data_IF_866045535534
#
_entry.id   IF_866045535534
#
_cell.length_a   1.000
_cell.length_b   1.000
_cell.length_c   1.000
_cell.angle_alpha   90.00
_cell.angle_beta   90.00
_cell.angle_gamma   90.00
#
_symmetry.space_group_name_H-M   'P 1'
#
loop_
_entity.id
_entity.type
_entity.pdbx_description
1 polymer ?
#
# COMPACT_ATOMS: atom_id res chain seq x y z
N UNK A 1 -2.81 23.40 -3.14
CA UNK A 1 -1.31 23.26 -3.36
C UNK A 1 -1.01 22.54 -1.90
N UNK A 2 -0.40 21.35 -2.07
CA UNK A 2 0.15 20.16 -1.33
C UNK A 2 1.24 21.55 -0.76
N UNK A 3 1.05 21.65 1.03
CA UNK A 3 2.12 22.53 1.62
C UNK A 3 3.36 21.65 1.18
N UNK A 4 4.26 22.55 0.65
CA UNK A 4 5.70 22.15 0.59
C UNK A 4 6.31 21.86 1.94
N UNK A 5 6.51 20.41 1.81
CA UNK A 5 7.18 19.91 3.42
C UNK A 5 8.51 20.45 3.31
N UNK A 6 8.85 21.50 3.69
CA UNK A 6 9.99 21.34 4.61
C UNK A 6 10.80 20.73 5.87
N UNK A 7 11.19 19.94 4.79
CA UNK A 7 11.70 18.65 5.77
C UNK A 7 12.63 19.38 6.66
N UNK A 8 11.90 19.98 8.19
CA UNK A 8 13.03 20.55 9.25
C UNK A 8 14.15 19.88 9.03
N UNK A 9 15.36 20.74 8.86
CA UNK A 9 16.62 19.80 9.37
C UNK A 9 16.73 20.12 10.62
N UNK A 10 16.09 20.29 11.35
CA UNK A 10 16.45 20.82 13.01
C UNK A 10 15.33 20.83 13.64
N UNK A 11 15.35 20.45 14.65
CA UNK A 11 14.32 20.54 15.54
C UNK A 11 14.11 18.89 16.26
N UNK A 12 13.33 18.46 17.25
CA UNK A 12 12.17 17.57 17.83
C UNK A 12 12.50 15.55 16.85
N UNK A 13 11.96 16.34 15.46
CA UNK A 13 12.40 15.05 14.72
C UNK A 13 13.46 14.24 14.63
N UNK A 14 14.59 15.41 14.38
CA UNK A 14 15.63 15.08 14.41
C UNK A 14 16.62 13.86 15.52
N UNK A 15 15.72 14.27 16.81
CA UNK A 15 16.25 13.52 17.63
C UNK A 15 15.45 11.99 17.87
N UNK A 16 14.55 12.01 17.22
CA UNK A 16 13.73 10.94 16.83
C UNK A 16 14.77 9.92 16.04
N UNK A 17 14.87 11.00 14.92
CA UNK A 17 15.92 10.10 14.03
C UNK A 17 16.74 9.59 14.34
N UNK A 18 17.93 10.27 15.65
CA UNK A 18 19.17 9.86 15.81
C UNK A 18 18.94 8.51 16.88
N UNK A 19 17.84 8.38 17.69
CA UNK A 19 17.17 7.78 18.25
C UNK A 19 16.81 6.61 17.12
N UNK A 20 16.33 6.80 16.91
CA UNK A 20 16.07 5.23 15.87
C UNK A 20 17.37 5.01 15.17
N UNK A 21 18.18 5.30 15.04
CA UNK A 21 19.66 4.83 13.72
C UNK A 21 20.82 4.51 15.26
N UNK A 22 20.72 5.35 16.17
CA UNK A 22 21.03 4.45 17.89
C UNK A 22 20.55 2.87 17.73
N UNK A 23 19.27 2.91 17.77
CA UNK A 23 18.52 1.49 18.03
C UNK A 23 18.55 0.61 17.25
N UNK A 24 19.21 0.76 15.97
CA UNK A 24 18.75 -0.07 14.36
C UNK A 24 18.65 -1.18 14.51
N UNK A 25 20.08 -1.87 15.85
CA UNK A 25 20.13 -3.02 15.79
C UNK A 25 18.90 -3.96 16.65
N UNK A 26 18.41 -3.43 17.26
CA UNK A 26 17.95 -3.91 18.56
C UNK A 26 15.93 -3.59 17.34
N UNK A 27 16.26 -2.12 17.23
CA UNK A 27 15.01 -2.30 15.87
C UNK A 27 14.93 -3.59 14.48
N UNK A 28 15.95 -3.86 14.16
CA UNK A 28 16.42 -4.80 13.29
C UNK A 28 15.38 -6.17 13.87
N UNK A 29 16.47 -6.87 14.86
CA UNK A 29 16.12 -7.77 15.80
C UNK A 29 14.49 -8.16 16.71
N UNK A 30 13.77 -6.83 16.80
CA UNK A 30 12.57 -6.62 17.04
C UNK A 30 11.61 -7.16 15.55
N UNK A 31 12.21 -6.71 14.58
CA UNK A 31 11.37 -7.32 13.29
C UNK A 31 11.27 -8.59 12.45
N UNK A 32 12.87 -9.03 13.11
CA UNK A 32 13.20 -10.38 12.73
C UNK A 32 12.32 -11.45 13.84
N UNK A 33 11.83 -10.92 14.70
CA UNK A 33 11.16 -12.11 15.62
C UNK A 33 9.54 -11.89 15.23
N UNK A 34 9.26 -10.38 14.61
CA UNK A 34 7.79 -10.14 14.17
C UNK A 34 7.59 -10.74 13.00
N UNK A 35 8.50 -10.94 11.80
CA UNK A 35 8.34 -12.00 10.84
C UNK A 35 8.38 -13.11 11.02
N UNK A 36 9.04 -13.96 12.48
CA UNK A 36 8.56 -15.23 12.98
C UNK A 36 7.01 -15.65 12.83
N UNK A 37 6.58 -14.50 13.67
CA UNK A 37 5.34 -14.79 13.87
C UNK A 37 4.43 -14.59 12.87
N UNK A 38 4.54 -13.48 11.60
CA UNK A 38 3.33 -12.87 11.30
C UNK A 38 3.98 -13.16 9.82
N UNK A 39 3.40 -13.39 8.63
CA UNK A 39 4.00 -12.82 7.79
C UNK A 39 3.66 -11.95 6.79
N UNK A 40 4.78 -11.62 6.34
CA UNK A 40 5.04 -10.44 5.49
C UNK A 40 3.81 -10.36 4.67
N UNK A 41 3.18 -9.31 3.54
CA UNK A 41 2.20 -9.24 2.67
C UNK A 41 3.90 -9.46 1.45
N UNK A 42 3.36 -9.67 0.34
CA UNK A 42 3.72 -10.00 -0.64
C UNK A 42 4.42 -8.27 -1.10
N UNK A 43 3.54 -6.97 -1.22
CA UNK A 43 4.22 -6.11 -0.93
C UNK A 43 3.34 -4.91 -0.55
N UNK A 44 3.79 -3.79 0.01
CA UNK A 44 3.24 -2.84 0.91
C UNK A 44 3.74 -1.51 0.53
N UNK A 45 3.27 -0.48 0.69
CA UNK A 45 3.30 1.18 0.78
C UNK A 45 2.85 1.64 1.79
N UNK A 46 3.38 2.68 2.54
CA UNK A 46 3.06 3.42 4.13
C UNK A 46 2.96 4.61 3.73
N UNK A 47 1.93 5.87 3.67
CA UNK A 47 1.87 6.99 3.66
C UNK A 47 2.14 7.61 5.03
N UNK A 48 3.59 8.22 4.85
CA UNK A 48 4.42 9.31 6.20
C UNK A 48 3.84 10.35 6.41
N UNK A 49 3.16 11.45 7.59
CA UNK A 49 3.97 12.43 7.58
C UNK A 49 4.30 12.79 8.60
N UNK A 50 5.04 13.95 8.19
CA UNK A 50 6.25 14.34 9.00
C UNK A 50 5.42 15.95 9.21
N UNK A 51 5.62 15.71 10.90
CA UNK A 51 4.88 17.20 11.16
C UNK A 51 6.02 17.96 11.87
N UNK A 52 7.59 17.73 11.72
CA UNK A 52 8.15 18.15 12.26
C UNK A 52 8.57 17.63 13.32
N UNK A 53 7.96 17.42 14.53
CA UNK A 53 7.73 16.49 15.56
C UNK A 53 7.39 15.57 15.85
N UNK A 54 6.89 15.03 14.93
CA UNK A 54 6.63 13.51 14.77
C UNK A 54 6.40 13.16 13.23
N UNK A 55 6.58 12.00 13.49
CA UNK A 55 6.42 10.95 11.86
C UNK A 55 5.23 9.82 12.26
N UNK A 56 4.10 9.98 11.59
CA UNK A 56 3.03 9.09 11.77
C UNK A 56 2.64 8.36 10.39
N UNK A 57 2.39 7.17 10.34
CA UNK A 57 1.65 6.70 9.26
C UNK A 57 -0.14 7.28 9.06
N UNK A 58 -0.51 7.68 8.40
CA UNK A 58 -1.86 7.96 7.50
C UNK A 58 -2.36 7.22 6.88
N UNK A 59 -1.72 6.40 5.52
CA UNK A 59 -2.36 5.63 4.92
C UNK A 59 -1.37 4.23 5.07
N UNK A 60 -1.64 2.85 4.53
CA UNK A 60 -1.32 1.94 4.16
C UNK A 60 -1.77 1.03 3.00
N UNK A 61 -1.38 0.69 2.28
CA UNK A 61 -1.71 0.26 0.83
C UNK A 61 -1.06 -1.22 0.75
N UNK A 62 -2.29 -2.42 0.36
CA UNK A 62 -1.36 -4.18 0.21
C UNK A 62 -1.48 -3.63 -1.58
N UNK A 63 -1.76 -2.51 -2.36
CA UNK A 63 -1.87 -2.68 -3.82
C UNK A 63 -0.87 -1.55 -4.29
N UNK A 64 0.30 -1.67 -3.94
CA UNK A 64 0.98 -0.62 -3.69
C UNK A 64 1.59 0.34 -4.97
N UNK A 65 1.29 2.13 -5.10
CA UNK A 65 1.66 2.16 -6.23
C UNK A 65 2.88 3.00 -6.38
N UNK A 66 3.92 3.91 -7.12
CA UNK A 66 4.88 4.79 -7.43
C UNK A 66 5.80 3.96 -7.84
N UNK A 67 5.96 2.41 -7.67
CA UNK A 67 7.12 1.89 -8.18
C UNK A 67 7.85 2.86 -9.18
N UNK A 68 7.14 3.37 -10.12
CA UNK A 68 8.43 4.65 -10.85
C UNK A 68 9.10 6.00 -10.03
N UNK A 69 8.94 5.97 -9.05
CA UNK A 69 9.53 6.79 -8.01
C UNK A 69 10.85 6.08 -7.15
N UNK A 70 10.98 4.77 -7.02
CA UNK A 70 11.91 4.00 -6.73
C UNK A 70 13.23 4.55 -7.13
N UNK A 71 13.95 4.78 -5.89
CA UNK A 71 15.57 5.09 -6.90
C UNK A 71 16.31 4.03 -7.31
N UNK A 72 16.63 4.33 -8.24
CA UNK A 72 17.08 3.77 -9.60
C UNK A 72 18.34 2.41 -8.62
N UNK A 73 19.05 3.17 -7.61
CA UNK A 73 20.14 2.48 -7.09
C UNK A 73 19.50 1.40 -6.02
N UNK A 74 18.35 1.19 -6.02
CA UNK A 74 18.05 0.09 -4.94
C UNK A 74 16.87 -0.59 -6.13
N UNK A 75 17.63 -0.65 -7.44
CA UNK A 75 16.49 -1.85 -8.53
C UNK A 75 16.98 -3.32 -8.51
N UNK A 76 18.35 -3.49 -7.80
CA UNK A 76 18.42 -5.05 -7.61
C UNK A 76 17.96 -5.25 -5.94
N UNK A 77 18.08 -4.41 -5.33
CA UNK A 77 17.66 -4.98 -4.14
C UNK A 77 15.59 -5.32 -4.70
N UNK A 78 14.99 -4.28 -5.61
CA UNK A 78 13.80 -4.61 -5.30
C UNK A 78 13.38 -6.12 -6.35
N UNK A 79 14.33 -6.23 -7.35
CA UNK A 79 14.49 -7.54 -7.92
C UNK A 79 14.35 -8.69 -6.96
N UNK A 80 15.29 -8.41 -6.24
CA UNK A 80 16.01 -9.47 -5.30
C UNK A 80 14.41 -10.07 -4.41
N UNK A 81 14.27 -8.72 -3.76
CA UNK A 81 12.84 -8.63 -3.07
C UNK A 81 11.80 -9.62 -3.62
N UNK A 82 11.57 -9.23 -4.78
CA UNK A 82 10.34 -9.83 -5.80
C UNK A 82 10.26 -11.47 -6.18
N UNK A 83 11.93 -11.94 -6.21
CA UNK A 83 12.12 -13.38 -6.33
C UNK A 83 11.93 -13.62 -4.88
N UNK A 84 12.09 -13.63 -4.02
CA UNK A 84 11.85 -13.84 -2.58
C UNK A 84 10.26 -14.09 -2.56
N UNK A 85 9.55 -12.85 -2.63
CA UNK A 85 8.24 -12.56 -2.51
C UNK A 85 7.35 -13.57 -3.26
N UNK A 86 7.79 -13.77 -4.35
CA UNK A 86 7.02 -14.31 -5.61
C UNK A 86 7.38 -16.19 -5.04
N UNK A 87 8.69 -16.47 -4.49
CA UNK A 87 9.17 -17.78 -4.38
C UNK A 87 8.04 -18.18 -2.93
N UNK A 88 7.97 -17.75 -2.33
CA UNK A 88 7.03 -17.69 -1.10
C UNK A 88 5.45 -18.21 -1.25
N UNK A 89 5.22 -17.96 -2.44
CA UNK A 89 3.84 -17.87 -3.06
C UNK A 89 3.62 -18.91 -3.94
N UNK A 90 4.40 -19.20 -4.80
CA UNK A 90 4.66 -20.31 -5.91
C UNK A 90 6.21 -20.65 -5.72
N UNK A 91 6.80 -21.55 -5.28
CA UNK A 91 7.75 -21.63 -5.55
C UNK A 91 8.84 -22.14 -7.01
N UNK A 92 7.63 -22.66 -7.97
CA UNK A 92 8.13 -23.17 -9.08
C UNK A 92 7.38 -21.93 -10.01
N UNK A 93 6.87 -20.66 -10.32
CA UNK A 93 6.66 -19.64 -10.31
C UNK A 93 7.65 -19.58 -11.52
N UNK A 94 6.81 -19.37 -12.98
CA UNK A 94 7.69 -19.10 -13.87
C UNK A 94 6.72 -17.91 -14.71
N UNK A 95 5.62 -17.73 -14.44
CA UNK A 95 4.86 -17.00 -15.04
C UNK A 95 3.77 -16.07 -14.14
N UNK A 96 3.74 -14.76 -14.31
CA UNK A 96 2.73 -13.80 -13.15
C UNK A 96 1.78 -12.86 -14.14
N UNK A 97 0.67 -13.52 -13.84
CA UNK A 97 -0.20 -12.32 -14.64
C UNK A 97 -0.38 -11.09 -13.64
N UNK A 98 -0.45 -9.75 -13.73
CA UNK A 98 -0.88 -8.74 -13.53
C UNK A 98 -1.69 -8.25 -14.08
N UNK A 99 -3.27 -8.14 -13.09
CA UNK A 99 -4.19 -7.24 -13.34
C UNK A 99 -4.06 -5.83 -12.57
N UNK A 100 -4.43 -5.15 -13.29
CA UNK A 100 -4.30 -3.31 -12.83
C UNK A 100 -5.46 -2.66 -12.70
N UNK A 101 -5.37 -1.55 -12.16
CA UNK A 101 -6.37 -0.67 -12.56
C UNK A 101 -6.75 -0.31 -13.57
N UNK A 102 -8.22 0.11 -13.78
CA UNK A 102 -8.73 0.86 -15.33
C UNK A 102 -7.94 2.05 -14.96
N UNK A 103 -6.96 2.50 -15.27
CA UNK A 103 -6.56 3.89 -15.32
C UNK A 103 -5.94 3.92 -16.57
N UNK A 104 -6.18 3.83 -17.88
CA UNK A 104 -5.28 3.90 -18.72
C UNK A 104 -5.28 5.05 -19.46
N UNK A 105 -5.10 6.05 -18.86
CA UNK A 105 -5.24 7.55 -19.23
C UNK A 105 -4.56 8.42 -18.08
N UNK A 106 -4.28 7.57 -17.05
CA UNK A 106 -3.34 8.07 -15.81
C UNK A 106 -1.67 7.84 -16.22
N UNK A 107 -1.40 8.88 -16.75
CA UNK A 107 0.51 8.58 -17.33
C UNK A 107 1.41 7.87 -16.20
N UNK A 108 0.99 9.00 -14.89
CA UNK A 108 1.81 8.32 -13.68
C UNK A 108 1.32 6.91 -13.31
N UNK A 109 0.01 6.48 -13.09
CA UNK A 109 -0.38 4.83 -13.22
C UNK A 109 0.23 3.97 -13.99
N UNK A 110 0.36 4.56 -15.45
CA UNK A 110 1.02 3.26 -16.26
C UNK A 110 2.24 2.86 -16.08
N UNK A 111 3.29 4.24 -15.92
CA UNK A 111 4.73 4.49 -15.62
C UNK A 111 5.09 3.55 -14.11
N UNK A 112 4.13 3.38 -13.14
CA UNK A 112 4.09 2.76 -12.05
C UNK A 112 4.29 1.42 -12.51
N UNK A 113 2.98 0.74 -13.30
CA UNK A 113 2.58 -0.41 -13.93
C UNK A 113 4.04 -1.20 -14.86
N UNK A 114 4.44 0.32 -15.34
CA UNK A 114 5.54 -0.54 -16.13
C UNK A 114 6.60 -1.24 -15.44
N UNK A 115 7.38 0.18 -14.58
CA UNK A 115 8.51 -0.62 -13.56
C UNK A 115 7.76 -1.66 -12.79
N UNK A 116 6.97 -1.82 -12.06
CA UNK A 116 6.36 -2.96 -11.48
C UNK A 116 6.74 -3.99 -12.28
N UNK A 117 6.50 -4.23 -13.30
CA UNK A 117 6.41 -5.65 -14.67
C UNK A 117 7.76 -5.33 -14.94
N UNK A 118 8.69 -4.44 -15.18
CA UNK A 118 10.35 -4.54 -15.31
C UNK A 118 10.90 -5.16 -14.09
N UNK A 119 11.18 -4.86 -12.78
CA UNK A 119 11.45 -5.63 -11.53
C UNK A 119 10.78 -7.12 -11.67
N UNK A 120 9.60 -7.51 -11.91
CA UNK A 120 9.35 -8.64 -12.15
C UNK A 120 9.77 -9.54 -13.04
N UNK A 121 10.14 -9.18 -14.34
CA UNK A 121 10.81 -9.85 -14.99
C UNK A 121 12.32 -9.80 -14.83
N UNK A 122 12.79 -9.00 -14.64
CA UNK A 122 14.08 -8.83 -13.78
C UNK A 122 14.18 -10.11 -12.76
N UNK A 123 13.12 -10.44 -11.98
CA UNK A 123 13.24 -12.08 -11.01
C UNK A 123 13.32 -12.52 -11.81
N UNK A 124 13.64 -13.03 -13.33
CA UNK A 124 12.77 -14.42 -13.52
C UNK A 124 11.78 -14.55 -14.18
N UNK A 125 10.73 -13.78 -13.81
CA UNK A 125 9.42 -13.99 -14.55
C UNK A 125 8.76 -13.56 -15.60
N UNK A 126 8.20 -14.31 -16.49
CA UNK A 126 7.28 -14.38 -18.01
C UNK A 126 5.92 -13.20 -17.18
N UNK A 127 5.58 -12.14 -17.34
CA UNK A 127 4.87 -11.49 -16.65
C UNK A 127 3.81 -10.78 -18.29
N UNK A 128 3.01 -10.94 -17.93
CA UNK A 128 1.50 -10.21 -18.82
C UNK A 128 0.81 -9.65 -18.16
N UNK A 129 -0.01 -8.59 -19.05
CA UNK A 129 -0.98 -7.50 -18.40
C UNK A 129 -2.43 -7.98 -18.59
N UNK A 130 -3.24 -8.43 -17.44
CA UNK A 130 -4.66 -8.37 -18.01
C UNK A 130 -5.51 -7.97 -17.97
N UNK A 131 -6.42 -7.27 -18.24
CA UNK A 131 -7.36 -6.45 -17.93
C UNK A 131 -8.81 -6.74 -17.83
N UNK A 132 -9.51 -6.30 -17.00
CA UNK A 132 -10.70 -6.39 -16.10
C UNK A 132 -11.76 -5.48 -16.91
N UNK A 133 -10.95 -4.48 -17.43
CA UNK A 133 -11.96 -3.79 -18.90
C UNK A 133 -12.29 -4.23 -19.81
N UNK A 134 -13.69 -4.53 -19.78
CA UNK A 134 -14.39 -5.42 -21.13
C UNK A 134 -14.24 -4.38 -22.15
N UNK A 135 -13.93 -3.35 -22.10
CA UNK A 135 -13.75 -2.27 -23.41
C UNK A 135 -12.18 -2.90 -24.56
N UNK A 136 -11.38 -3.39 -23.90
CA UNK A 136 -10.26 -3.82 -24.37
C UNK A 136 -10.84 -5.68 -24.45
N UNK A 137 -11.14 -5.53 -25.95
CA UNK A 137 -11.30 -6.85 -26.91
C UNK A 137 -10.49 -7.72 -27.25
N UNK A 138 -9.21 -6.99 -27.66
CA UNK A 138 -8.02 -7.53 -28.01
C UNK A 138 -7.09 -7.21 -27.40
N UNK A 139 -5.70 -7.47 -27.77
CA UNK A 139 -4.34 -7.17 -27.22
C UNK A 139 -3.84 -5.54 -28.08
N UNK A 140 -3.95 -4.85 -26.72
CA UNK A 140 -3.80 -2.91 -26.84
C UNK A 140 -2.59 -2.24 -26.76
N UNK A 141 -1.89 -1.88 -27.06
CA UNK A 141 -0.13 -1.31 -26.68
C UNK A 141 -0.94 -0.02 -26.74
N UNK A 142 -0.38 0.12 -25.17
CA UNK A 142 -0.33 1.72 -24.80
C UNK A 142 0.80 2.20 -24.24
N UNK A 143 0.86 3.63 -24.63
CA UNK A 143 2.04 4.06 -24.59
C UNK A 143 2.20 4.99 -23.18
N UNK A 144 3.68 4.92 -22.64
CA UNK A 144 4.12 5.27 -21.42
C UNK A 144 4.54 6.31 -21.42
N UNK A 145 5.55 6.36 -21.98
CA UNK A 145 6.57 7.66 -22.40
C UNK A 145 8.28 7.58 -22.80
N UNK A 146 8.98 7.88 -23.60
CA UNK A 146 10.02 7.43 -24.04
C UNK A 146 10.32 6.49 -24.69
N UNK A 147 9.50 6.04 -25.80
CA UNK A 147 9.07 4.76 -26.17
C UNK A 147 9.20 3.66 -25.92
N UNK A 148 8.62 3.87 -24.75
CA UNK A 148 8.59 2.67 -23.49
C UNK A 148 6.74 2.51 -23.32
N UNK A 149 5.75 1.34 -23.55
CA UNK A 149 4.99 0.90 -24.02
C UNK A 149 4.27 -0.37 -23.25
N UNK A 150 3.59 -0.70 -22.89
CA UNK A 150 2.27 -1.92 -22.16
C UNK A 150 1.76 -2.56 -22.93
N UNK A 151 1.74 -3.82 -22.68
CA UNK A 151 0.67 -4.77 -23.76
C UNK A 151 -0.02 -4.98 -22.58
N UNK A 152 -1.66 -4.73 -22.78
CA UNK A 152 -2.51 -4.77 -22.05
C UNK A 152 -3.62 -5.91 -22.55
N UNK A 153 -3.94 -6.54 -22.13
CA UNK A 153 -4.99 -7.76 -22.71
C UNK A 153 -5.95 -8.14 -22.28
N UNK A 154 -6.85 -8.81 -23.48
CA UNK A 154 -8.32 -9.52 -22.36
C UNK A 154 -8.11 -10.27 -21.93
N UNK A 155 -8.39 -10.10 -20.80
CA UNK A 155 -8.51 -11.30 -19.34
C UNK A 155 -9.86 -12.01 -19.89
N UNK A 156 -9.28 -13.57 -19.96
CA UNK A 156 -10.81 -14.53 -19.87
C UNK A 156 -10.89 -15.53 -19.06
N UNK A 157 -11.99 -16.04 -18.21
CA UNK A 157 -11.82 -17.01 -17.46
C UNK A 157 -12.56 -18.29 -17.90
N UNK A 158 -11.30 -19.54 -17.85
CA UNK A 158 -11.57 -20.45 -18.56
C UNK A 158 -11.84 -21.53 -17.15
N UNK A 159 -12.81 -22.39 -17.08
CA UNK A 159 -13.57 -22.75 -15.79
C UNK A 159 -12.57 -22.24 -14.48
N UNK A 160 -12.27 -22.34 -13.56
CA UNK A 160 -11.29 -22.17 -12.62
C UNK A 160 -10.63 -20.90 -12.82
N UNK A 161 -9.37 -20.47 -13.75
CA UNK A 161 -8.38 -20.08 -14.26
C UNK A 161 -8.66 -18.46 -14.86
N UNK A 162 -8.27 -17.90 -14.58
CA UNK A 162 -7.60 -16.58 -15.55
C UNK A 162 -6.61 -17.01 -16.64
N UNK A 163 -6.80 -16.69 -17.54
CA UNK A 163 -5.74 -16.86 -18.73
C UNK A 163 -5.62 -15.80 -20.04
N UNK A 164 -4.77 -15.50 -20.65
CA UNK A 164 -4.59 -14.58 -21.75
C UNK A 164 -4.57 -15.42 -22.97
N UNK A 165 -5.69 -15.10 -23.53
CA UNK A 165 -5.16 -16.08 -25.15
C UNK A 165 -4.74 -14.76 -26.45
N UNK A 166 -3.69 -14.69 -26.93
CA UNK A 166 -3.12 -14.06 -27.64
C UNK A 166 -2.88 -14.83 -28.89
N UNK A 167 -3.34 -14.30 -30.34
CA UNK A 167 -2.40 -15.47 -31.36
C UNK A 167 -1.21 -15.11 -31.77
N UNK A 168 -0.49 -13.80 -31.62
CA UNK A 168 0.93 -13.73 -31.92
C UNK A 168 1.67 -14.44 -30.78
N UNK A 169 1.64 -14.04 -29.27
CA UNK A 169 2.27 -14.51 -28.29
C UNK A 169 1.75 -15.63 -27.27
N UNK A 170 0.68 -16.77 -28.32
CA UNK A 170 0.45 -17.53 -27.31
C UNK A 170 -0.29 -17.67 -26.52
N UNK A 171 -1.17 -18.44 -25.67
CA UNK A 171 -1.61 -18.89 -24.61
C UNK A 171 -1.14 -18.68 -22.94
N UNK A 172 -1.48 -17.73 -22.28
CA UNK A 172 -0.69 -17.86 -20.86
C UNK A 172 -1.82 -17.94 -19.90
N UNK A 173 -1.33 -18.60 -19.17
CA UNK A 173 -1.49 -19.50 -17.75
C UNK A 173 -0.82 -19.48 -16.77
N UNK A 174 -0.58 -18.20 -15.66
CA UNK A 174 0.63 -18.74 -14.44
C UNK A 174 -0.65 -18.62 -13.42
N UNK A 175 0.50 -19.41 -12.62
CA UNK A 175 0.35 -19.91 -11.35
C UNK A 175 -0.33 -18.78 -10.08
N UNK A 176 0.04 -17.36 -10.52
CA UNK A 176 -0.20 -16.50 -9.37
C UNK A 176 -0.41 -15.12 -9.95
N UNK A 177 -1.54 -14.98 -9.62
CA UNK A 177 -1.90 -13.15 -9.96
C UNK A 177 -1.72 -11.87 -8.93
N UNK A 178 -0.70 -11.02 -9.79
CA UNK A 178 -0.77 -9.88 -8.76
C UNK A 178 -2.03 -9.03 -9.21
N UNK A 179 -2.45 -8.77 -7.86
CA UNK A 179 -3.82 -7.45 -7.95
C UNK A 179 -2.82 -6.49 -7.93
N UNK A 180 -2.68 -5.38 -8.83
CA UNK A 180 -2.60 -3.85 -9.12
C UNK A 180 -3.51 -3.39 -8.96
N UNK A 181 -4.75 -3.52 -8.41
CA UNK A 181 -5.98 -3.16 -8.44
C UNK A 181 -6.80 -3.44 -6.52
N UNK A 182 -7.19 -1.98 -6.01
CA UNK A 182 -7.42 -1.94 -4.77
C UNK A 182 -8.37 -2.43 -4.35
N UNK A 183 -9.63 -3.00 -5.53
CA UNK A 183 -10.65 -3.18 -5.01
C UNK A 183 -11.87 -2.48 -4.51
N UNK A 184 -12.12 -1.37 -4.70
CA UNK A 184 -12.72 -0.54 -3.97
C UNK A 184 -14.10 -0.31 -4.79
N UNK A 185 -14.40 -0.89 -5.78
CA UNK A 185 -15.52 -0.77 -6.40
C UNK A 185 -16.57 -2.18 -5.93
N UNK A 186 -15.47 -2.58 -5.13
CA UNK A 186 -16.11 -4.42 -4.70
C UNK A 186 -15.41 -5.53 -5.82
N UNK A 187 -15.60 -6.76 -5.53
CA UNK A 187 -14.44 -8.30 -5.73
C UNK A 187 -15.41 -8.51 -7.15
N UNK A 188 -14.93 -8.10 -8.54
CA UNK A 188 -15.36 -8.44 -9.50
C UNK A 188 -15.57 -10.12 -9.41
N UNK A 189 -16.69 -10.71 -10.16
CA UNK A 189 -17.15 -12.09 -10.33
C UNK A 189 -16.17 -12.88 -11.00
N UNK A 190 -15.56 -12.37 -11.99
CA UNK A 190 -14.44 -13.09 -12.36
C UNK A 190 -13.12 -13.01 -11.67
N UNK A 191 -12.91 -12.80 -10.49
CA UNK A 191 -12.22 -13.05 -9.51
C UNK A 191 -12.43 -14.42 -8.68
N UNK A 192 -13.68 -14.14 -8.21
CA UNK A 192 -14.33 -14.95 -6.97
C UNK A 192 -13.95 -16.80 -7.42
N UNK A 193 -13.53 -17.80 -6.57
CA UNK A 193 -13.46 -19.21 -6.72
C UNK A 193 -12.41 -19.29 -7.83
N UNK A 194 -11.21 -18.64 -8.26
CA UNK A 194 -10.47 -19.56 -8.95
C UNK A 194 -9.19 -20.08 -7.99
N UNK A 195 -8.32 -20.59 -9.22
CA UNK A 195 -7.50 -21.90 -7.88
C UNK A 195 -6.20 -20.94 -8.18
N UNK A 196 -5.75 -19.98 -8.93
CA UNK A 196 -4.50 -19.40 -9.18
C UNK A 196 -4.62 -18.43 -7.77
N UNK A 197 -2.92 -18.47 -6.83
CA UNK A 197 -3.29 -17.59 -5.77
C UNK A 197 -3.27 -16.01 -6.75
N UNK A 198 -3.75 -15.14 -5.71
CA UNK A 198 -4.28 -14.22 -5.93
C UNK A 198 -3.69 -13.38 -4.63
N UNK A 199 -2.70 -12.29 -5.18
CA UNK A 199 -1.84 -11.14 -4.38
C UNK A 199 -1.85 -10.20 -5.02
N UNK A 200 -2.40 -9.47 -3.80
CA UNK A 200 -2.92 -9.90 -2.42
C UNK A 200 -4.21 -10.47 -2.40
N UNK A 201 -4.60 -11.44 -1.38
CA UNK A 201 -5.84 -11.84 -1.42
C UNK A 201 -6.61 -10.67 -1.19
N UNK A 202 -8.41 -11.20 -1.86
CA UNK A 202 -8.96 -10.50 -2.19
C UNK A 202 -9.74 -9.96 -0.92
N UNK A 203 -9.78 -10.41 0.11
CA UNK A 203 -10.14 -9.83 1.29
C UNK A 203 -9.26 -8.70 2.15
N UNK A 204 -8.39 -8.12 1.37
CA UNK A 204 -7.34 -7.59 1.21
C UNK A 204 -7.78 -6.27 0.84
N UNK A 205 -8.31 -5.95 -0.24
CA UNK A 205 -9.28 -5.06 -1.09
C UNK A 205 -10.10 -3.53 0.07
N UNK A 206 -9.81 -2.95 -0.44
CA UNK A 206 -10.87 -1.72 0.46
C UNK A 206 -12.15 -1.56 0.44
N UNK A 207 -12.74 -2.80 -0.36
CA UNK A 207 -14.79 -2.67 -0.31
C UNK A 207 -14.59 -3.65 1.46
N UNK A 208 -13.09 -4.64 1.47
CA UNK A 208 -13.17 -5.56 3.00
C UNK A 208 -12.88 -5.04 4.07
N UNK A 209 -11.63 -4.39 3.79
CA UNK A 209 -10.11 -3.75 4.75
C UNK A 209 -10.29 -1.95 4.88
N UNK A 210 -11.44 -2.05 5.97
CA UNK A 210 -11.06 -1.10 6.69
C UNK A 210 -9.97 0.21 7.34
N UNK A 211 -10.22 0.91 7.33
CA UNK A 211 -8.78 2.06 8.10
C UNK A 211 -9.14 1.53 9.79
N UNK A 212 -10.11 1.98 10.26
CA UNK A 212 -10.48 1.76 11.48
C UNK A 212 -9.76 0.34 12.01
N UNK A 213 -10.38 -0.49 11.48
CA UNK A 213 -9.52 -2.02 11.65
C UNK A 213 -7.81 -2.18 11.76
N UNK A 214 -7.58 -1.32 10.72
CA UNK A 214 -5.76 -1.48 10.35
C UNK A 214 -5.25 -0.63 11.78
N UNK A 215 -5.79 0.91 11.71
CA UNK A 215 -5.33 1.61 12.99
C UNK A 215 -5.60 1.30 14.20
N UNK A 216 -6.09 0.29 14.58
CA UNK A 216 -6.64 -0.38 15.61
C UNK A 216 -5.24 -1.56 16.47
N UNK A 217 -5.52 -2.21 15.08
CA UNK A 217 -4.05 -3.10 15.28
C UNK A 217 -2.64 -2.10 15.00
N UNK A 218 -2.92 -1.69 14.23
CA UNK A 218 -1.28 -0.73 14.49
C UNK A 218 -1.36 -0.04 15.72
N UNK A 219 -1.88 0.31 16.47
CA UNK A 219 -2.01 0.97 17.92
C UNK A 219 -1.36 0.16 18.95
N UNK A 220 -2.34 -0.92 18.59
CA UNK A 220 -1.56 -1.97 19.57
C UNK A 220 0.30 -2.74 19.85
N UNK A 221 0.42 -2.66 18.35
CA UNK A 221 1.90 -2.89 17.46
C UNK A 221 2.55 -1.53 18.03
N UNK A 222 2.33 -0.62 17.82
CA UNK A 222 3.34 0.71 17.77
C UNK A 222 3.43 0.74 19.35
N UNK A 223 2.73 0.72 20.26
CA UNK A 223 2.89 0.61 21.73
C UNK A 223 3.83 0.02 22.49
N UNK A 224 3.36 -1.41 21.97
CA UNK A 224 5.04 -2.72 21.81
C UNK A 224 6.28 -1.80 21.58
N UNK A 225 6.16 -1.91 20.56
CA UNK A 225 7.57 -1.20 19.92
C UNK A 225 8.10 0.27 20.20
N UNK A 226 7.11 1.27 20.75
CA UNK A 226 7.77 2.22 21.29
C UNK A 226 8.40 1.86 22.92
N UNK A 227 7.60 1.11 23.33
CA UNK A 227 8.08 0.80 24.78
C UNK A 227 9.56 0.15 24.71
N UNK A 228 9.50 -0.77 23.44
CA UNK A 228 10.83 -1.58 23.60
C UNK A 228 12.32 -1.03 22.90
N UNK A 229 11.41 0.35 22.22
CA UNK A 229 12.57 1.37 21.86
C UNK A 229 12.79 2.55 23.09
N UNK A 230 12.28 2.68 23.95
CA UNK A 230 11.82 3.67 24.84
C UNK A 230 11.59 4.70 24.10
N UNK A 231 10.80 5.04 23.46
CA UNK A 231 10.16 6.04 22.54
C UNK A 231 8.93 7.17 23.33
N UNK A 232 8.42 7.88 23.46
CA UNK A 232 6.42 7.99 23.49
C UNK A 232 5.65 7.20 21.91
N UNK A 233 4.97 6.52 21.92
CA UNK A 233 4.45 6.07 21.13
C UNK A 233 3.75 7.15 20.13
N UNK A 234 3.38 8.42 20.85
CA UNK A 234 2.95 9.57 19.84
C UNK A 234 3.65 10.09 18.87
N UNK A 235 4.87 9.88 18.65
CA UNK A 235 5.89 10.39 18.27
C UNK A 235 5.77 9.45 16.79
N UNK A 236 5.06 8.55 16.85
CA UNK A 236 5.17 7.49 15.76
C UNK A 236 3.76 7.05 15.58
N UNK A 237 2.69 7.18 16.11
CA UNK A 237 1.20 7.16 15.98
C UNK A 237 0.32 7.75 15.78
N UNK A 238 -0.66 8.20 14.76
CA UNK A 238 -1.62 8.81 14.91
C UNK A 238 -2.39 8.70 15.92
N UNK A 239 -3.21 9.75 16.45
CA UNK A 239 -4.61 9.61 17.00
C UNK A 239 -5.39 9.51 16.20
N UNK A 240 -6.46 8.41 16.22
CA UNK A 240 -7.56 8.19 15.13
C UNK A 240 -9.04 7.83 16.27
N UNK A 241 -9.93 7.81 15.36
CA UNK A 241 -10.94 7.72 16.17
C UNK A 241 -12.20 7.46 14.99
N UNK A 242 -13.55 6.86 14.87
CA UNK A 242 -13.79 5.86 13.88
C UNK A 242 -15.65 6.09 14.46
N UNK A 243 -16.54 7.08 13.86
CA UNK A 243 -17.98 7.08 13.80
C UNK A 243 -18.21 6.07 12.23
N UNK A 244 -19.70 5.94 12.97
CA UNK A 244 -19.87 4.62 11.99
C UNK A 244 -21.66 5.54 12.00
N UNK A 245 -22.35 5.07 10.90
CA UNK A 245 -23.75 5.65 10.44
C UNK A 245 -24.04 6.47 10.02
N UNK A 246 -22.82 7.69 9.66
CA UNK A 246 -22.92 9.13 9.11
C UNK A 246 -23.28 8.94 7.63
N UNK A 247 -24.47 10.02 7.87
CA UNK A 247 -25.41 10.32 6.18
C UNK A 247 -25.04 11.75 6.44
N UNK A 248 -24.06 12.32 5.58
CA UNK A 248 -23.68 13.86 5.73
C UNK A 248 -25.07 14.69 4.93
N UNK A 249 -26.22 14.10 3.78
CA UNK A 249 -27.28 14.31 3.18
C UNK A 249 -27.87 14.47 4.31
N UNK A 250 -28.78 13.37 4.73
CA UNK A 250 -29.49 13.25 6.11
C UNK A 250 -28.97 14.35 7.66
N UNK A 251 -27.83 14.52 7.97
CA UNK A 251 -27.23 15.39 9.00
C UNK A 251 -27.26 14.27 9.88
N UNK A 252 -27.26 12.95 9.68
CA UNK A 252 -27.23 11.64 10.82
C UNK A 252 -25.48 11.08 11.31
N UNK A 253 -25.78 11.32 12.41
CA UNK A 253 -24.50 11.36 12.80
C UNK A 253 -23.30 11.88 13.07
N UNK A 254 -23.61 13.46 12.80
CA UNK A 254 -22.66 14.45 13.07
C UNK A 254 -22.58 15.23 14.31
N UNK A 255 -23.61 14.78 15.15
CA UNK A 255 -23.30 14.89 16.96
C UNK A 255 -22.14 14.06 17.20
N UNK A 256 -22.16 12.74 17.06
CA UNK A 256 -21.27 11.75 17.51
C UNK A 256 -19.67 11.96 16.43
N UNK A 257 -19.81 12.47 15.39
CA UNK A 257 -18.79 12.90 14.77
C UNK A 257 -17.88 14.02 15.41
N UNK A 258 -18.60 15.34 15.62
CA UNK A 258 -18.19 16.45 16.12
C UNK A 258 -17.56 15.81 17.45
N UNK A 259 -18.50 15.22 18.51
CA UNK A 259 -18.30 14.28 19.70
C UNK A 259 -16.45 13.89 19.83
N UNK A 260 -16.30 13.45 18.44
CA UNK A 260 -15.22 12.48 18.47
C UNK A 260 -14.23 13.05 17.92
N UNK A 261 -14.15 14.22 17.12
CA UNK A 261 -13.24 15.43 16.52
C UNK A 261 -13.19 16.03 17.53
N UNK A 262 -13.90 16.86 18.88
CA UNK A 262 -12.83 17.35 20.11
C UNK A 262 -12.40 16.48 20.95
N UNK A 263 -12.71 15.24 21.06
CA UNK A 263 -12.25 13.99 21.94
C UNK A 263 -10.93 14.18 21.22
N UNK A 264 -10.17 13.92 20.43
CA UNK A 264 -9.34 13.79 19.56
C UNK A 264 -8.44 14.90 19.41
N UNK A 265 -8.99 16.26 19.21
CA UNK A 265 -8.31 17.51 19.64
C UNK A 265 -7.97 17.46 21.02
N UNK A 266 -8.51 17.65 21.97
CA UNK A 266 -7.99 17.64 23.51
C UNK A 266 -7.30 16.72 23.48
N UNK A 267 -6.95 15.71 22.91
CA UNK A 267 -6.04 14.65 23.28
C UNK A 267 -4.57 15.28 22.97
N UNK A 268 -4.58 15.66 21.20
CA UNK A 268 -3.27 16.35 20.82
C UNK A 268 -3.22 17.38 21.12
N UNK A 269 -3.99 18.41 22.04
CA UNK A 269 -3.81 19.85 22.49
C UNK A 269 -2.95 19.14 23.77
N UNK A 270 -3.26 18.24 24.32
CA UNK A 270 -2.30 17.62 25.78
C UNK A 270 -0.93 17.57 25.54
N UNK A 271 -0.61 16.68 24.31
CA UNK A 271 0.32 16.57 24.11
C UNK A 271 1.40 17.73 23.28
N UNK A 272 0.35 18.68 22.58
CA UNK A 272 1.07 20.01 22.47
C UNK A 272 1.54 20.32 23.53
N UNK A 273 0.92 20.71 24.53
CA UNK A 273 1.24 21.40 25.88
C UNK A 273 2.54 20.39 26.25
N UNK A 274 2.30 19.15 26.09
CA UNK A 274 3.13 18.52 27.19
C UNK A 274 4.71 18.52 26.11
N UNK A 275 4.84 18.48 25.04
CA UNK A 275 5.96 18.82 24.02
C UNK A 275 6.41 20.33 23.68
N UNK A 276 5.77 21.45 24.10
CA UNK A 276 5.41 23.13 24.10
C UNK A 276 5.63 23.11 22.60
N UNK A 277 4.45 22.37 21.89
CA UNK A 277 4.01 22.51 20.35
C UNK A 277 3.14 23.81 20.01
N UNK A 278 3.50 25.03 19.93
CA UNK A 278 3.28 26.44 19.23
C UNK A 278 2.02 25.90 18.11
N UNK A 279 1.96 25.16 17.51
CA UNK A 279 0.86 24.98 16.65
C UNK A 279 -0.57 24.81 16.85
N UNK A 280 -1.68 25.44 16.55
CA UNK A 280 -2.93 24.80 16.64
C UNK A 280 -3.35 23.43 16.30
N UNK A 281 -3.98 22.62 17.03
CA UNK A 281 -4.23 21.17 16.56
C UNK A 281 -5.02 21.34 15.69
N UNK A 282 -5.15 20.17 14.54
CA UNK A 282 -6.19 20.02 13.87
C UNK A 282 -6.41 18.56 13.45
N UNK A 283 -7.47 18.20 12.90
CA UNK A 283 -7.83 16.66 12.83
C UNK A 283 -8.36 16.71 10.77
N UNK A 284 -8.09 15.27 11.05
CA UNK A 284 -8.28 14.82 8.99
C UNK A 284 -9.66 13.86 9.04
N UNK A 285 -10.86 14.82 8.73
CA UNK A 285 -12.05 13.39 8.39
C UNK A 285 -12.20 12.95 6.91
N UNK A 286 -12.13 11.60 7.00
CA UNK A 286 -12.03 10.89 5.96
C UNK A 286 -12.91 10.16 5.64
#
# INVERSE_FOLDING_TARGET
MVPHLKTALTGPILSLEKHLIHEMANIEHWFRIQWLEHAAPFYASVDLRNAGFKLAPVDTNLFPGGFNNLNPDFLSLSVQAAMVAVEKVCPEAHRLLIIPENHTRNIYYLKNLFELQNILRKSGLEVRIGSLDTSISEPTTIAVENNKSLLIEPLKRIKNRLVLENKTLGNFDACAILLNNDLSAGIPDILKNIEQNLIPPLHAGWASRRKSQHFKAYDDVVKSFAEFIKVDPWLINPYFDHASGIDFHARQGEDELATKVEQILNKIQSKYKEYKIEHEPFVIVK
#
